data_IF_695952708228
#
_entry.id   IF_695952708228
#
_cell.length_a   1.000
_cell.length_b   1.000
_cell.length_c   1.000
_cell.angle_alpha   90.00
_cell.angle_beta   90.00
_cell.angle_gamma   90.00
#
_symmetry.space_group_name_H-M   'P 1'
#
loop_
_entity.id
_entity.type
_entity.pdbx_description
1 polymer ?
#
# COMPACT_ATOMS: atom_id res chain seq x y z
N UNK A 1 3.62 -6.12 11.47
CA UNK A 1 3.09 -7.49 11.45
C UNK A 1 3.71 -7.82 10.33
N UNK A 2 3.85 -9.87 11.44
CA UNK A 2 3.68 -10.66 10.44
C UNK A 2 3.06 -11.75 9.67
N UNK A 3 3.05 -12.22 8.38
CA UNK A 3 2.22 -12.91 8.15
C UNK A 3 2.75 -14.29 8.09
N UNK A 4 1.94 -15.30 8.95
CA UNK A 4 1.91 -16.96 9.39
C UNK A 4 1.39 -17.75 8.48
N UNK A 5 1.97 -18.20 7.58
CA UNK A 5 1.56 -19.83 6.82
C UNK A 5 1.23 -20.83 8.06
N UNK A 6 0.35 -21.62 7.59
CA UNK A 6 0.87 -23.12 8.31
C UNK A 6 1.92 -23.93 7.46
N UNK A 7 2.44 -24.80 8.45
CA UNK A 7 3.38 -25.60 8.14
C UNK A 7 3.06 -26.61 7.38
N UNK A 8 3.83 -27.21 6.72
CA UNK A 8 4.04 -28.46 6.27
C UNK A 8 3.78 -29.94 7.22
N UNK A 9 3.73 -29.68 8.56
CA UNK A 9 3.48 -30.92 9.29
C UNK A 9 3.03 -30.40 10.73
N UNK A 10 1.96 -31.24 11.03
CA UNK A 10 1.54 -30.88 12.51
C UNK A 10 2.58 -30.73 13.59
N UNK A 11 3.49 -29.78 13.94
CA UNK A 11 4.16 -29.65 14.73
C UNK A 11 4.45 -27.73 14.76
N UNK A 12 4.94 -27.66 15.78
CA UNK A 12 5.73 -26.21 15.84
C UNK A 12 7.07 -25.58 14.88
N UNK A 13 6.92 -25.29 13.80
CA UNK A 13 8.17 -25.21 13.14
C UNK A 13 9.28 -23.89 14.16
N UNK A 14 8.42 -23.03 14.42
CA UNK A 14 8.99 -21.78 14.73
C UNK A 14 8.68 -21.52 15.89
N UNK A 15 9.52 -21.61 16.98
CA UNK A 15 9.76 -21.50 18.21
C UNK A 15 9.38 -20.09 18.94
N UNK A 16 8.94 -19.82 19.76
CA UNK A 16 8.63 -18.66 20.41
C UNK A 16 10.26 -17.98 20.39
N UNK A 17 11.53 -18.59 20.99
CA UNK A 17 12.57 -17.86 21.27
C UNK A 17 13.00 -17.45 19.51
N UNK A 18 12.38 -18.44 18.39
CA UNK A 18 13.05 -17.90 17.32
C UNK A 18 11.99 -16.65 16.84
N UNK A 19 10.87 -16.96 16.75
CA UNK A 19 10.26 -15.63 16.63
C UNK A 19 10.48 -14.36 17.52
N UNK A 20 10.78 -14.24 18.47
CA UNK A 20 11.28 -13.35 19.43
C UNK A 20 12.38 -12.99 19.04
N UNK A 21 13.52 -13.93 18.46
CA UNK A 21 14.73 -13.52 17.82
C UNK A 21 14.28 -12.51 16.24
N UNK A 22 13.65 -13.21 15.49
CA UNK A 22 13.03 -12.63 14.10
C UNK A 22 12.18 -11.54 14.45
N UNK A 23 11.62 -11.05 15.03
CA UNK A 23 10.60 -10.05 15.48
C UNK A 23 11.50 -8.53 15.78
N UNK A 24 12.82 -8.97 16.39
CA UNK A 24 13.91 -7.86 16.68
C UNK A 24 14.76 -7.78 15.93
N UNK A 25 14.89 -8.43 15.19
CA UNK A 25 16.33 -8.24 13.83
C UNK A 25 15.58 -8.25 12.21
N UNK A 26 14.20 -8.28 12.32
CA UNK A 26 14.18 -8.40 10.94
C UNK A 26 12.79 -7.87 10.64
N UNK A 27 12.55 -7.59 9.24
CA UNK A 27 11.03 -6.89 8.84
C UNK A 27 9.94 -8.30 8.29
N UNK A 28 8.84 -8.47 8.54
CA UNK A 28 8.34 -9.74 7.80
C UNK A 28 8.18 -9.11 6.22
N UNK A 29 8.22 -9.74 5.37
CA UNK A 29 7.91 -9.00 4.05
C UNK A 29 7.20 -10.67 3.23
N UNK A 30 6.14 -10.25 2.37
CA UNK A 30 4.60 -11.13 1.95
C UNK A 30 5.68 -11.79 0.66
N UNK A 31 6.53 -11.44 0.70
CA UNK A 31 7.56 -12.57 -0.72
C UNK A 31 8.77 -12.15 -0.64
N UNK A 32 9.80 -13.24 -0.99
CA UNK A 32 10.78 -12.99 -1.11
C UNK A 32 11.32 -11.91 -1.93
N UNK A 33 12.30 -10.94 -1.82
CA UNK A 33 12.74 -10.25 -2.38
C UNK A 33 13.69 -10.95 -3.84
N UNK A 34 13.45 -9.58 -5.08
CA UNK A 34 14.34 -9.60 -5.92
C UNK A 34 16.34 -9.43 -5.24
N UNK A 35 16.51 -10.94 -5.32
CA UNK A 35 18.30 -10.40 -5.12
C UNK A 35 19.31 -11.41 -6.05
N UNK A 36 20.35 -10.50 -6.04
CA UNK A 36 21.02 -11.03 -5.95
C UNK A 36 22.20 -12.24 -5.36
N UNK A 37 22.15 -13.56 -5.33
CA UNK A 37 22.35 -14.08 -4.16
C UNK A 37 23.99 -14.32 -4.19
N UNK A 38 24.58 -13.88 -2.52
CA UNK A 38 25.75 -13.80 -2.80
C UNK A 38 26.22 -14.95 -2.09
N UNK A 39 25.13 -15.51 -1.33
CA UNK A 39 25.31 -16.68 0.01
C UNK A 39 24.20 -17.10 0.04
N UNK A 40 24.23 -18.39 0.82
CA UNK A 40 23.58 -19.28 1.58
C UNK A 40 23.78 -19.51 2.61
N UNK A 41 22.84 -20.06 4.16
CA UNK A 41 23.23 -20.59 4.95
C UNK A 41 22.09 -20.95 5.47
N UNK A 42 22.21 -22.36 6.25
CA UNK A 42 21.60 -23.38 6.74
C UNK A 42 21.66 -23.25 8.58
N UNK A 43 20.25 -23.29 9.31
CA UNK A 43 20.54 -23.39 10.56
C UNK A 43 19.96 -25.12 10.95
N UNK A 44 20.33 -25.82 11.76
CA UNK A 44 19.43 -27.45 11.69
C UNK A 44 18.56 -27.07 12.74
N UNK A 45 17.41 -27.57 12.90
CA UNK A 45 16.74 -27.73 14.10
C UNK A 45 16.66 -29.15 14.58
N UNK A 46 16.66 -28.95 15.83
CA UNK A 46 16.37 -30.83 16.58
C UNK A 46 15.37 -31.50 15.79
N UNK A 47 14.17 -31.38 15.51
CA UNK A 47 13.39 -32.21 14.94
C UNK A 47 13.70 -32.77 13.76
N UNK A 48 13.40 -34.37 13.79
CA UNK A 48 13.89 -34.96 11.95
C UNK A 48 12.79 -35.59 11.93
N UNK A 49 12.51 -35.16 10.45
CA UNK A 49 11.29 -35.51 9.58
C UNK A 49 12.01 -36.30 8.73
N UNK A 50 10.39 -37.55 8.07
CA UNK A 50 11.81 -38.59 7.18
C UNK A 50 11.53 -38.00 5.78
N UNK A 51 10.69 -36.50 5.36
CA UNK A 51 10.94 -36.40 4.12
C UNK A 51 11.38 -34.97 3.54
N UNK A 52 11.88 -34.31 4.63
CA UNK A 52 12.42 -33.22 4.27
C UNK A 52 13.16 -32.50 5.55
N UNK A 53 14.24 -31.94 5.32
CA UNK A 53 15.37 -31.58 6.14
C UNK A 53 14.61 -30.38 7.28
N UNK A 54 14.91 -30.15 8.50
CA UNK A 54 14.68 -29.28 9.81
C UNK A 54 15.57 -28.35 9.84
N UNK A 55 15.63 -27.85 8.87
CA UNK A 55 16.33 -26.05 8.80
C UNK A 55 15.73 -24.68 8.56
N UNK A 56 16.39 -23.55 9.40
CA UNK A 56 15.92 -22.44 8.99
C UNK A 56 17.33 -22.11 7.51
N UNK A 57 17.19 -21.67 6.71
CA UNK A 57 17.81 -21.10 4.94
C UNK A 57 17.98 -19.52 5.39
N UNK A 58 18.67 -19.34 5.17
CA UNK A 58 19.31 -17.97 5.44
C UNK A 58 20.13 -17.51 3.85
N UNK A 59 19.61 -16.30 2.98
CA UNK A 59 19.54 -16.06 2.00
C UNK A 59 20.44 -14.64 2.20
N UNK A 60 21.63 -14.27 1.62
CA UNK A 60 22.10 -13.02 1.36
C UNK A 60 22.49 -12.57 0.23
N UNK A 61 22.55 -11.45 -0.51
CA UNK A 61 22.05 -10.79 -1.49
C UNK A 61 22.22 -9.61 -1.58
N UNK A 62 22.39 -8.95 -2.73
CA UNK A 62 22.40 -7.44 -3.07
C UNK A 62 20.58 -7.39 -3.27
N UNK A 63 20.07 -6.65 -3.00
CA UNK A 63 18.51 -6.07 -3.56
C UNK A 63 18.81 -5.03 -4.53
N UNK A 64 18.40 -5.41 -5.10
CA UNK A 64 18.13 -4.05 -6.84
C UNK A 64 17.88 -3.36 -6.12
N UNK A 65 18.66 -2.10 -5.75
CA UNK A 65 18.14 -0.70 -5.32
C UNK A 65 16.74 -0.38 -6.60
N UNK A 66 15.26 -0.08 -6.01
CA UNK A 66 14.32 0.29 -6.77
C UNK A 66 12.94 -0.19 -6.09
N UNK A 67 11.96 -0.09 -6.50
CA UNK A 67 10.38 -0.11 -6.04
C UNK A 67 10.05 -1.17 -5.99
N UNK A 68 9.41 -1.27 -4.59
CA UNK A 68 9.05 -2.76 -4.17
C UNK A 68 7.69 -3.03 -5.25
N UNK A 69 8.12 -4.96 -5.37
CA UNK A 69 6.67 -5.35 -5.52
C UNK A 69 5.62 -5.85 -5.05
N UNK A 70 4.27 -5.02 -4.94
CA UNK A 70 3.62 -4.97 -4.46
C UNK A 70 1.84 -6.28 -5.22
N UNK A 71 1.69 -6.85 -4.65
CA UNK A 71 0.57 -7.60 -5.41
C UNK A 71 -0.97 -7.12 -5.55
N UNK A 72 -1.19 -6.73 -6.56
CA UNK A 72 -2.69 -5.98 -6.11
C UNK A 72 -3.68 -6.65 -7.18
N UNK A 73 -4.73 -6.67 -7.24
CA UNK A 73 -6.41 -7.08 -8.18
C UNK A 73 -6.58 -5.50 -8.45
N UNK A 74 -7.23 -5.59 -9.58
CA UNK A 74 -7.43 -4.44 -10.39
C UNK A 74 -9.33 -4.97 -10.72
N UNK A 75 -9.93 -4.36 -9.84
CA UNK A 75 -11.77 -4.54 -10.38
C UNK A 75 -12.28 -3.47 -11.12
N UNK A 76 -13.31 -3.91 -11.96
CA UNK A 76 -13.76 -3.27 -13.31
C UNK A 76 -15.47 -3.41 -13.15
N UNK A 77 -16.04 -2.26 -13.46
CA UNK A 77 -17.50 -2.34 -14.09
C UNK A 77 -17.96 -1.18 -14.55
N UNK A 78 -18.72 -1.69 -15.60
CA UNK A 78 -18.86 -0.37 -16.34
C UNK A 78 -20.41 0.13 -15.78
N UNK A 79 -20.74 1.06 -15.38
CA UNK A 79 -22.23 2.10 -15.01
C UNK A 79 -23.09 2.75 -15.74
N UNK A 80 -24.25 2.61 -16.52
CA UNK A 80 -24.98 3.47 -17.52
C UNK A 80 -25.96 4.29 -16.45
N UNK A 81 -26.41 3.82 -15.33
CA UNK A 81 -27.34 4.48 -14.29
C UNK A 81 -27.22 4.83 -12.85
N UNK A 82 -26.08 5.19 -12.70
CA UNK A 82 -25.43 5.30 -11.61
C UNK A 82 -25.67 6.76 -11.13
N UNK A 83 -26.49 7.41 -10.15
CA UNK A 83 -26.06 8.70 -10.36
C UNK A 83 -25.49 9.36 -9.90
N UNK A 84 -24.88 10.89 -9.87
CA UNK A 84 -23.50 11.83 -9.33
C UNK A 84 -23.53 11.58 -7.99
N UNK A 85 -24.56 11.85 -7.46
CA UNK A 85 -24.34 11.28 -5.74
C UNK A 85 -23.77 9.72 -5.65
N UNK A 86 -23.98 9.01 -6.09
CA UNK A 86 -23.29 8.06 -5.93
C UNK A 86 -22.22 7.84 -6.11
N UNK A 87 -21.74 8.44 -7.64
CA UNK A 87 -20.59 7.90 -7.64
C UNK A 87 -19.35 9.32 -6.93
N UNK A 88 -19.91 10.48 -6.72
CA UNK A 88 -19.44 10.78 -5.43
C UNK A 88 -18.65 10.68 -4.44
N UNK A 89 -19.83 9.70 -3.57
CA UNK A 89 -19.66 8.99 -2.51
C UNK A 89 -18.37 7.85 -2.52
N UNK A 90 -18.90 6.92 -3.86
CA UNK A 90 -18.25 5.53 -3.75
C UNK A 90 -17.11 5.75 -3.67
N UNK A 91 -15.98 6.57 -3.93
CA UNK A 91 -14.36 6.43 -3.60
C UNK A 91 -14.21 6.11 -2.39
N UNK A 92 -14.64 7.21 -0.95
CA UNK A 92 -14.62 6.62 0.10
C UNK A 92 -15.44 5.70 0.84
N UNK A 93 -16.34 5.28 0.16
CA UNK A 93 -17.14 3.82 0.52
C UNK A 93 -16.11 2.71 0.70
N UNK A 94 -15.32 2.74 -1.21
CA UNK A 94 -14.67 1.72 -1.33
C UNK A 94 -13.55 1.62 -0.94
N UNK A 95 -12.88 2.82 -0.04
CA UNK A 95 -11.79 2.68 0.75
C UNK A 95 -11.63 2.55 2.04
N UNK A 96 -13.30 2.93 2.49
CA UNK A 96 -13.60 2.02 4.16
C UNK A 96 -13.22 0.21 3.67
N UNK A 97 -13.96 -0.10 2.38
CA UNK A 97 -13.81 -1.38 2.18
C UNK A 97 -12.06 -2.45 2.06
N UNK A 98 -11.17 -1.18 1.77
CA UNK A 98 -10.15 -1.57 1.41
C UNK A 98 -9.45 -1.21 -0.15
N UNK A 99 -10.21 -0.82 -0.86
CA UNK A 99 -9.41 -0.40 -1.76
C UNK A 99 -8.44 0.37 -1.73
N UNK A 100 -7.18 0.81 -2.66
CA UNK A 100 -6.19 1.43 -2.59
C UNK A 100 -5.86 2.72 -3.48
N UNK A 101 -7.05 1.97 -4.43
CA UNK A 101 -7.07 4.03 -5.13
C UNK A 101 -8.54 3.05 -5.88
N UNK A 102 -9.25 4.11 -6.63
CA UNK A 102 -10.43 4.32 -7.05
C UNK A 102 -10.17 5.24 -8.25
N UNK A 103 -10.57 4.87 -9.73
CA UNK A 103 -10.67 6.20 -10.24
C UNK A 103 -12.27 5.82 -11.41
N UNK A 104 -12.84 7.15 -11.26
CA UNK A 104 -13.91 7.34 -12.04
C UNK A 104 -13.61 7.51 -13.34
N UNK A 105 -13.92 6.80 -14.37
CA UNK A 105 -14.00 7.79 -16.01
C UNK A 105 -14.99 7.36 -16.39
N UNK A 106 -15.16 8.60 -17.15
CA UNK A 106 -16.81 8.90 -18.53
C UNK A 106 -16.39 7.74 -19.69
N UNK A 107 -17.50 7.25 -20.13
CA UNK A 107 -17.68 6.23 -20.77
C UNK A 107 -18.21 6.31 -21.75
N UNK A 108 -19.07 6.19 -23.16
CA UNK A 108 -19.47 5.78 -24.14
C UNK A 108 -20.17 4.22 -24.05
N UNK A 109 -21.30 4.07 -23.57
CA UNK A 109 -21.96 2.75 -23.59
C UNK A 109 -22.51 2.73 -24.92
N UNK A 110 -23.65 0.86 -24.52
CA UNK A 110 -23.81 0.70 -25.31
C UNK A 110 -25.59 1.69 -25.89
N UNK A 111 -25.39 2.11 -27.34
CA UNK A 111 -26.91 2.68 -27.40
C UNK A 111 -26.59 4.21 -27.65
N UNK A 112 -24.89 4.53 -27.44
CA UNK A 112 -24.33 6.16 -27.12
C UNK A 112 -24.82 6.61 -25.96
N UNK A 113 -24.95 5.59 -24.80
CA UNK A 113 -25.36 6.04 -23.53
C UNK A 113 -24.19 6.41 -23.07
N UNK A 114 -24.12 8.13 -22.16
CA UNK A 114 -23.16 8.09 -21.58
C UNK A 114 -23.21 7.16 -20.14
N UNK A 115 -21.87 7.24 -19.54
CA UNK A 115 -21.64 6.36 -18.38
C UNK A 115 -20.53 6.60 -17.77
N UNK A 116 -20.13 5.13 -16.59
CA UNK A 116 -18.58 5.46 -15.90
C UNK A 116 -17.89 4.35 -16.13
N UNK A 117 -16.97 3.94 -16.41
CA UNK A 117 -16.00 2.54 -16.19
C UNK A 117 -15.14 3.58 -15.04
N UNK A 118 -15.73 2.21 -14.06
CA UNK A 118 -15.21 2.16 -12.33
C UNK A 118 -14.01 1.41 -12.60
N UNK A 119 -12.40 1.59 -12.08
CA UNK A 119 -11.66 0.78 -11.79
C UNK A 119 -11.26 0.82 -10.16
N UNK A 120 -10.73 -0.25 -9.71
CA UNK A 120 -10.37 -0.02 -8.22
C UNK A 120 -9.39 -1.06 -8.41
N UNK A 121 -8.39 -0.25 -7.71
CA UNK A 121 -7.13 -1.01 -6.86
C UNK A 121 -7.35 -1.63 -5.60
N UNK A 122 -7.07 -2.65 -5.02
CA UNK A 122 -7.24 -3.38 -4.19
C UNK A 122 -6.29 -4.57 -3.56
N UNK A 123 -5.74 -4.74 -2.54
CA UNK A 123 -5.31 -6.43 -2.42
C UNK A 123 -6.14 -7.26 -2.82
N UNK A 124 -4.91 -8.83 -3.43
CA UNK A 124 -5.66 -9.90 -3.61
C UNK A 124 -6.99 -10.20 -2.30
N UNK A 125 -6.72 -10.18 -0.85
CA UNK A 125 -7.38 -10.74 0.18
C UNK A 125 -8.67 -9.84 0.55
N UNK A 126 -8.56 -8.37 0.12
CA UNK A 126 -9.74 -7.34 0.47
C UNK A 126 -10.48 -7.44 -1.56
N UNK A 127 -10.53 -8.25 -2.31
CA UNK A 127 -11.12 -8.02 -3.29
C UNK A 127 -12.71 -8.58 -3.56
N UNK A 128 -12.78 -9.54 -3.03
CA UNK A 128 -13.99 -10.02 -2.85
C UNK A 128 -14.67 -8.96 -1.75
N UNK A 129 -14.50 -8.15 -0.90
CA UNK A 129 -15.05 -7.66 0.13
C UNK A 129 -15.03 -6.40 -0.99
N UNK A 130 -14.35 -5.79 -1.43
CA UNK A 130 -14.05 -4.73 -2.12
C UNK A 130 -15.28 -4.58 -3.36
N UNK A 131 -14.87 -5.94 -4.25
CA UNK A 131 -16.46 -5.98 -5.30
C UNK A 131 -17.47 -6.14 -4.59
N UNK A 132 -17.61 -6.68 -3.51
CA UNK A 132 -19.17 -7.03 -2.97
C UNK A 132 -19.86 -5.11 -2.05
N UNK A 133 -18.92 -4.54 -1.99
CA UNK A 133 -19.18 -3.49 -1.83
C UNK A 133 -19.43 -2.38 -2.65
N UNK A 134 -18.66 -2.21 -4.11
CA UNK A 134 -19.03 -1.98 -5.16
C UNK A 134 -20.49 -2.51 -5.58
N UNK A 135 -20.30 -3.63 -5.37
CA UNK A 135 -21.78 -3.99 -6.33
C UNK A 135 -23.20 -3.35 -5.12
N UNK A 136 -23.18 -3.77 -3.51
CA UNK A 136 -23.84 -2.63 -3.19
C UNK A 136 -24.08 -1.38 -3.49
N UNK A 137 -23.04 -0.91 -3.51
CA UNK A 137 -23.69 0.91 -3.41
C UNK A 137 -24.07 1.40 -5.06
N UNK A 138 -23.29 0.19 -6.32
CA UNK A 138 -23.70 0.85 -7.60
C UNK A 138 -24.84 0.48 -8.15
N UNK A 139 -25.31 -1.35 -7.48
CA UNK A 139 -26.37 -2.11 -8.18
C UNK A 139 -26.16 -3.18 -9.78
N UNK A 140 -24.29 -2.82 -9.78
CA UNK A 140 -23.86 -3.18 -10.90
C UNK A 140 -24.32 -5.11 -10.90
N UNK A 141 -24.43 -5.75 -12.19
CA UNK A 141 -24.81 -6.85 -11.81
C UNK A 141 -23.36 -7.78 -12.13
N UNK A 142 -22.36 -6.94 -12.00
CA UNK A 142 -20.78 -7.60 -12.61
C UNK A 142 -20.09 -6.90 -12.56
N UNK A 143 -18.77 -7.66 -11.72
CA UNK A 143 -17.29 -6.88 -11.59
C UNK A 143 -16.19 -7.61 -11.96
N UNK A 144 -15.87 -7.20 -12.76
CA UNK A 144 -14.09 -7.86 -13.16
C UNK A 144 -13.25 -8.15 -12.44
N UNK A 145 -12.75 -8.77 -12.25
CA UNK A 145 -11.32 -8.77 -12.03
C UNK A 145 -10.00 -9.30 -13.11
N UNK A 146 -9.48 -8.11 -12.66
CA UNK A 146 -7.87 -8.75 -13.23
C UNK A 146 -6.74 -8.45 -12.47
N UNK A 147 -6.08 -9.67 -12.65
CA UNK A 147 -4.84 -10.18 -12.00
C UNK A 147 -3.78 -8.76 -12.51
N UNK A 148 -3.83 -7.71 -12.25
CA UNK A 148 -2.28 -6.92 -12.58
C UNK A 148 -0.98 -7.44 -12.12
N UNK A 149 -1.16 -8.63 -11.33
CA UNK A 149 -0.14 -9.33 -10.66
C UNK A 149 0.14 -8.53 -9.27
N UNK A 150 0.66 -7.39 -10.11
CA UNK A 150 1.56 -6.36 -9.08
C UNK A 150 1.96 -4.46 -9.83
N UNK A 151 2.25 -4.36 -8.84
CA UNK A 151 2.53 -2.68 -9.15
C UNK A 151 4.25 -2.81 -8.80
N UNK A 152 4.76 -1.71 -8.71
CA UNK A 152 6.11 -1.06 -8.13
C UNK A 152 5.36 -0.15 -7.09
N UNK A 153 5.89 0.06 -6.24
CA UNK A 153 5.79 1.02 -4.91
C UNK A 153 7.10 1.22 -4.41
N UNK A 154 7.18 2.66 -4.06
CA UNK A 154 8.08 3.30 -2.83
C UNK A 154 7.90 2.49 -1.61
N UNK A 155 8.81 2.78 -0.59
CA UNK A 155 8.73 2.93 0.99
C UNK A 155 8.24 3.96 0.96
N UNK A 156 7.28 4.37 1.95
CA UNK A 156 6.91 5.65 2.67
C UNK A 156 6.98 5.95 3.83
N UNK A 157 7.68 6.96 4.20
CA UNK A 157 7.21 7.62 5.93
C UNK A 157 7.11 8.47 5.87
N UNK A 158 6.14 8.97 6.89
CA UNK A 158 5.57 10.19 7.29
C UNK A 158 6.47 10.76 8.38
N UNK A 159 7.26 11.95 7.89
CA UNK A 159 7.63 13.10 8.72
C UNK A 159 7.19 14.05 9.45
N UNK A 160 7.25 14.66 10.85
CA UNK A 160 6.01 15.74 10.94
C UNK A 160 7.29 16.81 10.67
N UNK A 161 6.87 18.18 9.95
CA UNK A 161 7.65 19.49 9.68
C UNK A 161 6.88 20.64 10.69
N UNK A 162 7.97 21.06 11.37
CA UNK A 162 7.55 22.04 11.83
C UNK A 162 8.23 23.55 11.38
N UNK A 163 7.14 24.24 10.62
CA UNK A 163 7.64 25.24 9.69
C UNK A 163 7.02 26.49 10.70
N UNK A 164 7.98 27.85 11.01
CA UNK A 164 7.80 29.46 11.52
C UNK A 164 7.07 30.01 10.53
N UNK A 165 5.72 30.74 11.43
CA UNK A 165 5.39 31.86 10.05
C UNK A 165 4.24 32.73 11.17
N UNK A 166 5.07 33.90 11.59
CA UNK A 166 4.91 35.36 12.15
C UNK A 166 5.27 34.91 13.66
N UNK A 167 6.17 34.28 14.04
CA UNK A 167 7.08 33.85 14.94
C UNK A 167 5.61 32.76 15.86
N UNK A 168 4.96 31.89 15.17
CA UNK A 168 4.09 30.62 15.60
C UNK A 168 4.71 29.33 14.91
N UNK A 169 5.02 28.32 15.61
CA UNK A 169 5.29 27.20 14.93
C UNK A 169 4.18 26.49 14.84
N UNK A 170 3.93 25.91 13.13
CA UNK A 170 2.51 24.86 13.06
C UNK A 170 3.83 23.62 12.39
N UNK A 171 3.10 22.75 12.90
CA UNK A 171 3.32 20.90 12.39
C UNK A 171 2.31 21.00 11.04
N UNK A 172 2.97 20.18 10.48
CA UNK A 172 2.54 19.60 8.70
C UNK A 172 3.09 18.17 8.55
N UNK A 173 2.40 17.10 8.38
CA UNK A 173 2.48 16.00 8.04
C UNK A 173 3.44 15.80 6.78
N UNK A 174 4.28 15.37 6.43
CA UNK A 174 5.22 15.22 4.87
C UNK A 174 5.41 13.68 4.66
N UNK A 175 5.03 13.18 3.47
CA UNK A 175 5.42 12.34 3.48
C UNK A 175 6.94 12.09 2.29
N UNK A 176 7.56 11.19 2.79
CA UNK A 176 9.25 11.24 2.21
C UNK A 176 8.53 9.91 1.63
N UNK A 177 8.89 9.37 0.23
CA UNK A 177 9.08 8.39 -0.43
C UNK A 177 10.80 8.08 -1.04
N UNK A 178 11.14 6.98 -0.77
CA UNK A 178 12.37 6.20 -0.71
C UNK A 178 12.30 4.95 -1.76
N UNK A 179 13.15 4.42 -2.30
CA UNK A 179 13.80 3.35 -2.84
C UNK A 179 13.88 2.42 -1.71
N UNK A 180 14.14 1.55 -2.06
CA UNK A 180 14.81 -0.14 -0.72
C UNK A 180 15.93 0.25 -0.67
N UNK A 181 17.01 1.16 -0.85
CA UNK A 181 18.76 1.71 -0.31
C UNK A 181 18.15 2.39 0.59
N UNK A 182 17.22 3.51 0.37
CA UNK A 182 16.93 4.38 1.51
C UNK A 182 17.30 5.72 0.63
N UNK A 183 17.17 6.14 -1.10
CA UNK A 183 17.37 7.14 -1.41
C UNK A 183 15.80 7.73 -1.54
N UNK A 184 16.12 9.16 -0.87
CA UNK A 184 14.79 10.06 -1.09
C UNK A 184 14.64 10.58 -2.86
N UNK A 185 13.40 10.11 -3.28
CA UNK A 185 12.84 10.75 -4.71
C UNK A 185 11.65 11.62 -4.36
N UNK A 186 11.22 11.37 -3.51
CA UNK A 186 9.59 12.46 -3.50
C UNK A 186 9.52 13.22 -2.09
N UNK A 187 9.47 14.34 -1.69
CA UNK A 187 9.10 15.20 -0.50
C UNK A 187 7.87 15.52 -0.46
N UNK A 188 6.57 15.27 0.03
CA UNK A 188 5.41 16.10 -0.81
C UNK A 188 4.91 16.52 0.89
N UNK A 189 3.90 17.22 1.73
CA UNK A 189 3.04 17.80 2.53
C UNK A 189 1.50 17.26 2.60
N UNK A 190 1.34 16.86 3.45
CA UNK A 190 -0.22 16.76 3.48
C UNK A 190 -1.17 17.88 3.16
N UNK A 191 -1.96 17.98 2.21
CA UNK A 191 -2.59 18.88 1.74
C UNK A 191 -3.46 19.42 3.11
N UNK A 192 -3.87 18.70 3.49
CA UNK A 192 -5.23 19.05 4.89
C UNK A 192 -4.49 19.75 5.55
N UNK A 193 -3.23 19.05 5.98
CA UNK A 193 -2.58 19.98 7.48
C UNK A 193 -2.28 21.00 6.78
N UNK A 194 -1.72 21.28 5.44
CA UNK A 194 -0.93 22.36 4.86
C UNK A 194 -2.29 23.33 5.20
N UNK A 195 -3.12 22.61 4.12
CA UNK A 195 -4.73 23.59 4.21
C UNK A 195 -5.43 24.61 5.34
N UNK A 196 -5.08 23.74 6.57
CA UNK A 196 -5.66 24.16 7.97
C UNK A 196 -4.63 24.99 8.53
N UNK A 197 -3.28 25.28 8.18
CA UNK A 197 -2.43 26.34 8.40
C UNK A 197 -2.53 27.54 7.35
N UNK A 198 -2.46 27.25 6.14
CA UNK A 198 -2.99 28.17 5.37
C UNK A 198 -4.12 29.02 5.53
N UNK A 199 -5.36 28.41 6.20
CA UNK A 199 -6.54 29.19 6.68
C UNK A 199 -5.80 30.15 7.66
N UNK A 200 -5.50 29.67 8.80
CA UNK A 200 -5.15 30.40 10.10
C UNK A 200 -4.02 31.32 9.73
N UNK A 201 -3.29 31.18 8.78
CA UNK A 201 -2.31 32.44 8.28
C UNK A 201 -2.37 33.22 7.66
N UNK A 202 -3.15 32.91 6.22
CA UNK A 202 -3.74 33.78 5.48
C UNK A 202 -2.90 33.73 3.72
N UNK A 203 -1.54 32.35 4.21
CA UNK A 203 -0.72 32.25 3.10
C UNK A 203 -1.48 31.61 2.62
N UNK A 204 -1.10 31.35 1.26
CA UNK A 204 -1.67 30.27 0.14
C UNK A 204 -0.80 28.93 0.15
N UNK A 205 -1.92 27.55 0.61
CA UNK A 205 -1.64 26.52 1.00
C UNK A 205 -0.34 25.64 -0.03
N UNK A 206 0.02 26.09 -1.37
CA UNK A 206 1.10 25.93 -2.01
C UNK A 206 2.25 26.20 -1.47
N UNK A 207 2.52 27.28 -0.34
CA UNK A 207 3.55 28.49 0.02
C UNK A 207 3.91 27.44 1.04
N UNK A 208 2.80 26.77 2.37
CA UNK A 208 2.70 26.17 3.06
C UNK A 208 3.28 25.01 3.10
N UNK A 209 3.15 24.27 1.93
CA UNK A 209 3.71 22.88 1.54
C UNK A 209 4.76 23.29 1.11
N UNK A 210 5.43 24.08 0.51
CA UNK A 210 6.85 24.40 -0.24
C UNK A 210 7.79 24.63 1.02
N UNK A 211 7.22 25.32 2.32
CA UNK A 211 8.08 25.07 3.79
C UNK A 211 8.38 24.45 4.31
N UNK A 212 6.89 23.53 4.32
CA UNK A 212 7.12 21.88 5.06
C UNK A 212 8.23 20.64 4.19
N UNK A 213 7.85 20.94 3.04
CA UNK A 213 8.57 20.08 2.35
C UNK A 213 10.22 20.49 2.66
N UNK A 214 10.42 22.08 2.44
CA UNK A 214 11.51 22.46 2.72
C UNK A 214 12.28 22.15 4.00
N UNK A 215 11.60 21.82 4.86
CA UNK A 215 11.96 21.77 6.07
C UNK A 215 12.55 20.60 6.19
N UNK A 216 11.97 19.42 5.87
CA UNK A 216 12.26 17.75 6.01
C UNK A 216 13.69 17.47 4.83
N UNK A 217 13.67 18.40 3.61
CA UNK A 217 14.89 18.15 2.92
C UNK A 217 16.10 18.51 3.43
#
# INVERSE_FOLDING_TARGET
DWSLAGGPVDAELLTPTGTAILAHLADGVDALPELAVEASGYGAGGYSFENRPNVLRAIVGDGGGGLRRDEITVLETNLDDATPEVLGSLQERLQDAGARDVSILPATMKKSRPGHLVKVVCKPADSERVARRLAEETGTLGVRAHGAGHRWIADREIATATIEIDGDAHEIDVKVATDSEGTVFDVSGEYDDAAAVADETGLPVREVLRRAEDAVR
#
